data_IF_545079762289
#
_entry.id   IF_545079762289
#
_cell.length_a   1.000
_cell.length_b   1.000
_cell.length_c   1.000
_cell.angle_alpha   90.00
_cell.angle_beta   90.00
_cell.angle_gamma   90.00
#
_symmetry.space_group_name_H-M   'P 1'
#
loop_
_entity.id
_entity.type
_entity.pdbx_description
1 polymer ?
#
# COMPACT_ATOMS: atom_id res chain seq x y z
N UNK A 1 19.75 -16.68 -17.18
CA UNK A 1 18.20 -16.35 -16.90
C UNK A 1 18.42 -14.97 -16.02
N UNK A 2 18.81 -13.66 -16.23
CA UNK A 2 18.59 -13.17 -16.25
C UNK A 2 17.57 -11.62 -16.30
N UNK A 3 17.07 -11.82 -14.90
CA UNK A 3 15.34 -10.91 -14.20
C UNK A 3 14.54 -12.22 -14.77
N UNK A 4 14.95 -13.63 -14.05
CA UNK A 4 13.85 -14.11 -13.23
C UNK A 4 14.08 -15.25 -12.01
N UNK A 5 13.17 -15.44 -11.54
CA UNK A 5 13.22 -16.45 -10.51
C UNK A 5 13.41 -17.88 -11.09
N UNK A 6 14.41 -18.47 -10.18
CA UNK A 6 14.51 -19.97 -10.82
C UNK A 6 13.92 -20.58 -9.32
N UNK A 7 13.33 -21.60 -9.69
CA UNK A 7 13.60 -22.85 -8.51
C UNK A 7 15.00 -24.19 -8.79
N UNK A 8 15.32 -24.24 -7.50
CA UNK A 8 16.76 -24.69 -7.46
C UNK A 8 16.01 -26.31 -6.84
N UNK A 9 15.87 -27.52 -7.26
CA UNK A 9 15.71 -28.73 -6.49
C UNK A 9 17.19 -29.17 -5.18
N UNK A 10 16.86 -29.95 -4.73
CA UNK A 10 17.72 -30.35 -3.35
C UNK A 10 18.82 -31.50 -4.44
N UNK A 11 18.38 -31.64 -5.56
CA UNK A 11 19.75 -32.30 -6.47
C UNK A 11 20.59 -31.37 -7.68
N UNK A 12 19.96 -29.82 -7.28
CA UNK A 12 20.78 -29.20 -8.22
C UNK A 12 19.82 -29.10 -9.35
N UNK A 13 19.03 -29.57 -9.67
CA UNK A 13 18.72 -28.94 -11.36
C UNK A 13 17.84 -27.76 -10.77
N UNK A 14 17.97 -27.00 -11.68
CA UNK A 14 17.40 -25.69 -11.67
C UNK A 14 16.79 -25.64 -12.94
N UNK A 15 15.51 -25.15 -12.28
CA UNK A 15 14.24 -25.05 -13.32
C UNK A 15 13.76 -22.99 -13.64
N UNK A 16 13.25 -22.22 -15.16
CA UNK A 16 13.00 -21.68 -14.50
C UNK A 16 11.44 -21.35 -14.57
N UNK A 17 10.99 -20.23 -13.33
CA UNK A 17 9.77 -20.14 -12.97
C UNK A 17 8.62 -18.67 -13.38
N UNK A 18 9.66 -17.69 -13.28
CA UNK A 18 9.08 -16.31 -13.74
C UNK A 18 10.18 -15.39 -14.10
N UNK A 19 9.10 -14.73 -15.12
CA UNK A 19 10.53 -13.50 -16.05
C UNK A 19 9.69 -11.85 -15.68
N UNK A 20 11.10 -11.29 -15.95
CA UNK A 20 10.07 -9.99 -15.64
C UNK A 20 10.30 -9.10 -14.54
N UNK A 21 11.66 -9.48 -13.77
CA UNK A 21 12.23 -8.76 -12.48
C UNK A 21 13.22 -7.85 -13.33
N UNK A 22 13.23 -6.86 -12.71
CA UNK A 22 14.70 -5.80 -13.36
C UNK A 22 15.57 -5.82 -11.86
N UNK A 23 15.22 -5.43 -10.83
CA UNK A 23 16.50 -5.17 -9.82
C UNK A 23 15.28 -5.59 -8.44
N UNK A 24 15.33 -6.68 -8.15
CA UNK A 24 14.82 -8.01 -7.37
C UNK A 24 15.63 -7.56 -5.81
N UNK A 25 15.30 -6.76 -4.68
CA UNK A 25 16.26 -6.74 -3.52
C UNK A 25 15.90 -7.72 -2.52
N UNK A 26 14.42 -7.99 -2.51
CA UNK A 26 13.71 -9.05 -1.55
C UNK A 26 12.87 -9.64 -2.01
N UNK A 27 13.17 -10.84 -1.33
CA UNK A 27 11.66 -11.73 -1.30
C UNK A 27 11.36 -12.30 0.39
N UNK A 28 10.15 -12.99 -0.10
CA UNK A 28 9.74 -13.98 0.86
C UNK A 28 8.02 -14.87 1.09
N UNK A 29 7.71 -15.01 1.59
CA UNK A 29 6.52 -16.00 1.92
C UNK A 29 5.44 -15.04 2.90
N UNK A 30 4.34 -14.85 2.56
CA UNK A 30 3.58 -14.23 3.54
C UNK A 30 3.28 -15.56 4.95
N UNK A 31 2.28 -15.23 5.32
CA UNK A 31 1.82 -16.32 6.36
C UNK A 31 0.88 -17.50 5.40
N UNK A 32 0.54 -17.33 4.65
CA UNK A 32 0.03 -18.32 3.81
C UNK A 32 1.07 -19.53 2.91
N UNK A 33 2.17 -18.71 3.07
CA UNK A 33 2.89 -19.82 2.04
C UNK A 33 3.11 -18.83 0.57
N UNK A 34 2.36 -18.16 0.38
CA UNK A 34 3.07 -17.40 -0.86
C UNK A 34 3.94 -16.87 -1.07
N UNK A 35 4.23 -16.72 -2.43
CA UNK A 35 5.74 -16.30 -2.64
C UNK A 35 5.86 -14.75 -3.28
N UNK A 36 6.63 -14.01 -2.81
CA UNK A 36 6.39 -12.88 -3.12
C UNK A 36 7.79 -12.14 -3.04
N UNK A 37 8.20 -11.43 -4.21
CA UNK A 37 9.18 -10.51 -4.45
C UNK A 37 9.44 -8.80 -3.88
N UNK A 38 9.69 -7.85 -3.83
CA UNK A 38 9.58 -6.43 -3.84
C UNK A 38 10.79 -6.05 -5.05
N UNK A 39 10.93 -5.23 -5.55
CA UNK A 39 11.04 -4.53 -6.94
C UNK A 39 11.54 -2.91 -6.52
N UNK A 40 12.63 -2.67 -7.25
CA UNK A 40 12.86 -1.02 -6.92
C UNK A 40 12.46 -0.47 -7.86
N UNK A 41 12.30 0.82 -8.01
CA UNK A 41 11.71 1.20 -9.02
C UNK A 41 12.86 1.57 -10.60
N UNK A 42 12.51 1.54 -12.01
CA UNK A 42 13.57 1.51 -12.78
C UNK A 42 12.77 1.29 -14.36
N UNK A 43 13.52 0.91 -15.28
CA UNK A 43 13.37 0.50 -16.34
C UNK A 43 11.95 -0.38 -16.08
N UNK A 44 10.94 -0.06 -17.39
CA UNK A 44 9.73 -0.80 -16.95
C UNK A 44 9.01 -0.98 -15.39
N UNK A 45 9.24 -0.51 -14.74
CA UNK A 45 8.92 -0.37 -13.26
C UNK A 45 9.14 1.27 -12.92
N UNK A 46 7.41 1.27 -13.30
CA UNK A 46 6.73 2.68 -12.57
C UNK A 46 7.55 3.27 -10.67
N UNK A 47 7.24 2.82 -10.02
CA UNK A 47 7.59 3.02 -8.71
C UNK A 47 8.15 1.27 -7.94
N UNK A 48 8.30 1.60 -6.77
CA UNK A 48 8.74 0.45 -5.76
C UNK A 48 7.50 -0.21 -5.71
N UNK A 49 7.57 -1.59 -5.82
CA UNK A 49 6.54 -2.62 -5.50
C UNK A 49 6.44 -3.88 -4.84
N UNK A 50 5.69 -4.95 -4.55
CA UNK A 50 5.87 -6.16 -3.90
C UNK A 50 4.72 -6.92 -4.97
N UNK A 51 4.92 -7.90 -5.61
CA UNK A 51 4.35 -8.82 -6.41
C UNK A 51 4.14 -10.38 -5.89
N UNK A 52 2.94 -10.89 -6.16
CA UNK A 52 3.42 -12.18 -5.92
C UNK A 52 3.62 -12.68 -6.81
N UNK A 53 4.27 -14.15 -6.49
CA UNK A 53 4.77 -15.00 -7.93
C UNK A 53 4.53 -16.06 -8.13
N UNK A 54 3.86 -16.38 -9.07
CA UNK A 54 3.10 -17.67 -9.59
C UNK A 54 4.24 -18.14 -11.23
N UNK A 55 4.40 -20.01 -10.97
CA UNK A 55 4.90 -20.15 -12.63
C UNK A 55 4.35 -19.86 -13.18
N UNK A 56 5.25 -19.06 -14.17
CA UNK A 56 4.73 -18.50 -15.80
C UNK A 56 4.48 -16.94 -15.92
N UNK A 57 4.46 -16.27 -15.02
CA UNK A 57 4.09 -15.22 -14.42
C UNK A 57 5.44 -14.38 -15.41
N UNK A 58 4.96 -13.20 -15.96
CA UNK A 58 5.28 -11.93 -16.21
C UNK A 58 5.51 -11.09 -15.39
N UNK A 59 7.12 -10.48 -14.54
CA UNK A 59 6.56 -9.23 -14.02
C UNK A 59 6.91 -7.66 -14.37
N UNK A 60 6.96 -7.75 -15.33
CA UNK A 60 6.49 -6.42 -16.41
C UNK A 60 8.07 -5.95 -16.94
N UNK A 61 9.16 -6.46 -16.53
CA UNK A 61 10.39 -6.21 -17.17
C UNK A 61 10.44 -6.52 -18.36
N UNK A 62 10.27 -6.06 -19.70
CA UNK A 62 10.38 -6.85 -20.68
C UNK A 62 11.92 -6.96 -21.70
N UNK A 63 13.28 -6.55 -20.92
CA UNK A 63 14.43 -7.12 -21.22
C UNK A 63 14.54 -8.77 -20.99
N UNK A 64 13.98 -9.00 -19.47
CA UNK A 64 13.93 -10.54 -19.62
C UNK A 64 13.67 -11.47 -20.28
N UNK A 65 12.74 -11.20 -21.10
CA UNK A 65 12.07 -11.62 -22.13
C UNK A 65 13.19 -12.34 -23.42
N UNK A 66 14.41 -11.59 -23.34
CA UNK A 66 15.45 -12.19 -24.12
C UNK A 66 15.56 -13.36 -23.54
N UNK A 67 14.89 -14.82 -22.56
CA UNK A 67 15.35 -15.72 -22.04
C UNK A 67 14.31 -16.46 -22.41
N UNK A 68 12.91 -16.16 -23.14
CA UNK A 68 11.92 -16.95 -22.95
C UNK A 68 11.69 -17.76 -23.40
N UNK A 69 12.76 -17.88 -24.92
CA UNK A 69 12.56 -18.58 -26.37
C UNK A 69 13.64 -19.72 -25.53
N UNK A 70 14.44 -20.06 -24.60
CA UNK A 70 14.90 -20.89 -24.34
C UNK A 70 14.15 -22.60 -23.54
N UNK A 71 14.91 -23.28 -23.81
CA UNK A 71 13.64 -24.82 -23.51
C UNK A 71 13.75 -24.57 -21.71
N UNK A 72 12.64 -25.10 -21.46
CA UNK A 72 12.34 -24.78 -20.28
C UNK A 72 11.71 -23.81 -19.81
N UNK A 73 11.74 -22.59 -20.55
CA UNK A 73 11.17 -21.70 -20.19
C UNK A 73 9.30 -21.95 -20.09
N UNK A 74 9.26 -21.90 -19.08
CA UNK A 74 7.65 -21.37 -18.81
C UNK A 74 6.76 -20.03 -19.09
N UNK A 75 6.98 -19.11 -19.83
CA UNK A 75 7.18 -17.85 -20.04
C UNK A 75 6.85 -17.45 -22.02
N UNK A 76 5.80 -17.70 -22.72
CA UNK A 76 5.64 -17.68 -23.91
C UNK A 76 5.96 -16.31 -24.60
N UNK A 77 6.04 -15.31 -23.86
CA UNK A 77 5.85 -13.55 -24.44
C UNK A 77 7.46 -13.44 -24.61
N UNK A 78 7.53 -12.59 -26.09
CA UNK A 78 8.19 -12.00 -26.62
C UNK A 78 8.78 -10.57 -26.37
N UNK A 79 9.71 -10.03 -26.32
CA UNK A 79 9.95 -8.65 -25.84
C UNK A 79 9.24 -7.58 -26.92
N UNK A 80 8.85 -8.28 -28.29
CA UNK A 80 8.12 -7.54 -29.12
C UNK A 80 6.48 -7.92 -28.47
N UNK A 81 6.19 -8.32 -28.21
CA UNK A 81 4.89 -8.77 -27.75
C UNK A 81 4.55 -7.65 -26.62
N UNK A 82 5.17 -6.51 -25.56
CA UNK A 82 5.25 -5.29 -24.83
C UNK A 82 4.94 -4.40 -25.26
N UNK A 83 3.92 -3.53 -25.72
CA UNK A 83 3.72 -2.42 -25.59
C UNK A 83 4.37 -1.56 -24.91
N UNK A 84 5.18 -0.39 -25.18
CA UNK A 84 5.65 0.58 -24.46
C UNK A 84 5.23 1.95 -25.13
N UNK A 85 3.93 2.31 -24.40
CA UNK A 85 2.45 2.94 -24.67
C UNK A 85 2.89 3.89 -23.95
N UNK A 86 3.47 3.94 -22.60
CA UNK A 86 2.83 5.20 -21.30
C UNK A 86 1.43 4.80 -20.64
N UNK A 87 0.84 3.73 -21.01
CA UNK A 87 -0.42 3.64 -20.75
C UNK A 87 -0.40 3.13 -19.03
N UNK A 88 -1.30 3.51 -18.39
CA UNK A 88 -1.85 2.74 -17.06
C UNK A 88 -1.38 1.17 -17.16
N UNK A 89 -0.30 0.74 -16.09
CA UNK A 89 0.50 -0.46 -16.29
C UNK A 89 -1.43 -1.74 -15.85
N UNK A 90 -2.24 -1.21 -15.34
CA UNK A 90 -3.08 -2.10 -15.03
C UNK A 90 -3.84 -2.69 -16.75
N UNK A 91 -4.23 -1.11 -17.22
CA UNK A 91 -4.16 -0.97 -18.73
C UNK A 91 -3.85 -1.77 -19.51
N UNK A 92 -3.00 -1.81 -19.41
CA UNK A 92 -1.39 -2.84 -20.39
C UNK A 92 -1.59 -4.28 -19.70
N UNK A 93 -1.88 -4.52 -18.87
CA UNK A 93 -2.08 -6.15 -18.00
C UNK A 93 -4.01 -6.63 -18.38
N UNK A 94 -4.61 -5.66 -18.86
CA UNK A 94 -5.34 -6.92 -19.66
C UNK A 94 -5.45 -7.18 -20.83
N UNK A 95 -4.14 -6.84 -21.54
CA UNK A 95 -3.94 -7.15 -23.07
C UNK A 95 -2.89 -7.99 -23.20
N UNK A 96 -1.95 -7.53 -22.54
CA UNK A 96 -0.87 -8.52 -22.27
C UNK A 96 -0.45 -9.85 -21.53
N UNK A 97 -1.40 -11.28 -22.02
CA UNK A 97 -1.86 -12.30 -21.07
C UNK A 97 -0.51 -12.71 -20.19
N UNK A 98 -0.42 -12.73 -19.17
CA UNK A 98 0.57 -13.50 -18.21
C UNK A 98 1.41 -12.19 -17.48
N UNK A 99 1.15 -11.06 -17.55
CA UNK A 99 1.70 -9.88 -17.32
C UNK A 99 1.01 -9.35 -15.91
N UNK A 100 1.87 -9.87 -14.87
CA UNK A 100 1.07 -9.89 -13.38
C UNK A 100 1.05 -8.65 -12.78
N UNK A 101 0.13 -8.03 -12.84
CA UNK A 101 -0.15 -7.15 -11.45
C UNK A 101 0.23 -6.73 -10.62
N UNK A 102 1.07 -5.63 -9.87
CA UNK A 102 1.73 -5.57 -8.69
C UNK A 102 0.26 -5.71 -7.52
N UNK A 103 0.76 -6.52 -6.45
CA UNK A 103 -0.24 -6.99 -5.11
C UNK A 103 -0.04 -5.33 -4.36
N UNK A 104 1.06 -4.66 -4.53
CA UNK A 104 1.20 -3.59 -3.81
C UNK A 104 1.90 -1.94 -4.19
N UNK A 105 1.87 -1.20 -4.49
CA UNK A 105 2.48 -0.15 -4.65
C UNK A 105 3.16 0.39 -3.72
N UNK A 106 4.76 0.74 -3.67
CA UNK A 106 5.20 1.93 -3.08
C UNK A 106 5.29 3.47 -3.56
N UNK A 107 4.47 3.96 -3.08
CA UNK A 107 4.79 5.07 -3.57
C UNK A 107 6.31 5.63 -3.70
N UNK A 108 6.44 6.48 -4.88
CA UNK A 108 7.88 6.96 -4.84
C UNK A 108 8.41 8.31 -4.19
N UNK A 109 9.65 7.76 -3.39
CA UNK A 109 10.59 8.77 -2.61
C UNK A 109 9.20 9.36 -1.11
N UNK A 110 7.80 8.57 -1.10
CA UNK A 110 7.28 8.51 0.06
C UNK A 110 7.69 7.28 1.00
N UNK A 111 7.09 5.95 0.51
CA UNK A 111 7.37 4.49 1.14
C UNK A 111 8.64 3.76 0.00
N UNK A 112 8.98 4.06 -1.08
CA UNK A 112 9.93 3.92 -1.86
C UNK A 112 11.21 3.63 -2.54
N UNK A 113 11.82 4.25 -2.65
CA UNK A 113 13.07 4.69 -3.92
C UNK A 113 13.76 3.38 -4.15
N UNK A 114 14.11 2.46 -3.27
CA UNK A 114 14.56 0.69 -3.43
C UNK A 114 14.31 -0.20 -2.33
N UNK A 115 13.09 -0.66 -2.57
CA UNK A 115 12.22 -1.78 -1.60
C UNK A 115 13.33 -2.73 -1.78
N UNK A 116 13.60 -3.25 -0.42
CA UNK A 116 14.55 -4.34 0.21
C UNK A 116 13.68 -5.13 0.90
N UNK A 117 14.24 -5.89 1.96
CA UNK A 117 13.96 -6.78 2.90
C UNK A 117 12.40 -7.29 2.76
N UNK A 118 11.77 -8.43 2.29
CA UNK A 118 10.45 -8.64 2.85
C UNK A 118 10.70 -9.30 4.02
N UNK A 119 10.18 -9.26 5.57
CA UNK A 119 9.99 -10.00 6.55
C UNK A 119 8.19 -10.29 7.23
N UNK A 120 7.83 -11.36 6.81
CA UNK A 120 6.66 -11.76 7.65
C UNK A 120 6.34 -11.65 8.94
N UNK A 121 5.72 -11.09 9.78
CA UNK A 121 5.78 -11.16 11.00
C UNK A 121 4.78 -12.57 11.41
N UNK A 122 5.66 -13.73 11.93
CA UNK A 122 5.28 -14.53 12.74
C UNK A 122 5.74 -14.99 13.76
N UNK A 123 5.96 -13.69 14.60
CA UNK A 123 5.93 -14.05 16.08
C UNK A 123 4.76 -14.23 16.91
N UNK A 124 3.58 -14.31 16.58
CA UNK A 124 2.36 -14.45 16.98
C UNK A 124 1.91 -13.48 17.99
N UNK A 125 2.59 -12.02 17.99
CA UNK A 125 1.86 -10.59 18.83
C UNK A 125 3.42 -10.63 19.35
N UNK A 126 4.55 -11.07 19.38
CA UNK A 126 5.75 -11.13 20.46
C UNK A 126 6.26 -9.64 20.05
N UNK A 127 5.95 -9.25 18.49
CA UNK A 127 6.40 -8.13 17.85
C UNK A 127 5.31 -6.89 18.05
N UNK A 128 4.17 -7.03 18.05
CA UNK A 128 2.81 -6.32 19.01
C UNK A 128 2.14 -6.22 17.99
N UNK A 129 0.65 -5.29 17.37
CA UNK A 129 -0.21 -6.23 17.37
C UNK A 129 -0.53 -6.53 15.63
N UNK A 130 0.45 -6.24 15.35
CA UNK A 130 0.59 -6.86 13.87
C UNK A 130 0.82 -8.24 12.98
N UNK A 131 0.87 -9.09 14.03
CA UNK A 131 0.89 -10.56 14.08
C UNK A 131 -0.09 -10.35 12.12
N UNK A 132 1.15 -11.71 11.09
CA UNK A 132 1.12 -12.48 10.13
C UNK A 132 0.84 -10.93 8.62
N UNK A 133 1.08 -9.89 9.06
CA UNK A 133 1.85 -8.82 8.21
C UNK A 133 2.89 -8.89 7.89
N UNK A 134 3.29 -7.91 6.92
CA UNK A 134 4.76 -8.32 6.18
C UNK A 134 5.33 -6.66 6.87
N UNK A 135 6.62 -6.62 7.39
CA UNK A 135 7.60 -5.86 7.27
C UNK A 135 8.59 -5.24 5.57
N UNK A 136 8.89 -4.32 4.94
CA UNK A 136 9.48 -3.85 3.62
C UNK A 136 10.22 -2.92 4.51
N UNK A 137 11.16 -3.65 3.92
CA UNK A 137 12.50 -2.23 4.04
C UNK A 137 12.61 -1.20 3.05
N UNK A 138 13.28 -0.41 2.98
CA UNK A 138 13.99 0.75 1.83
C UNK A 138 15.31 0.87 2.26
N UNK A 139 15.94 0.66 1.03
CA UNK A 139 17.60 1.31 1.26
C UNK A 139 17.61 2.60 0.87
N UNK A 140 17.12 3.29 -0.21
CA UNK A 140 17.19 5.04 -0.28
C UNK A 140 16.64 5.51 1.14
N UNK A 141 15.55 5.58 1.31
CA UNK A 141 14.95 6.26 2.30
C UNK A 141 15.21 5.95 3.87
N UNK A 142 15.63 4.57 4.26
CA UNK A 142 16.25 3.80 5.63
C UNK A 142 14.87 3.86 6.28
N UNK A 143 14.12 3.66 5.76
CA UNK A 143 12.61 2.95 6.48
C UNK A 143 11.88 1.84 6.24
N UNK A 144 11.39 1.28 7.32
CA UNK A 144 10.37 0.12 7.10
C UNK A 144 9.02 0.86 6.83
N UNK A 145 8.28 0.19 5.86
CA UNK A 145 6.81 0.10 5.68
C UNK A 145 6.28 -1.04 6.47
N UNK A 146 4.84 -1.20 6.56
CA UNK A 146 4.36 -2.29 6.96
C UNK A 146 2.91 -2.77 5.84
N UNK A 147 3.04 -3.65 5.60
CA UNK A 147 1.81 -4.24 4.22
C UNK A 147 1.01 -5.59 5.04
N UNK A 148 -0.29 -5.23 5.03
CA UNK A 148 -1.50 -5.77 4.98
C UNK A 148 -1.90 -6.13 3.51
N UNK A 149 -1.64 -7.38 3.57
CA UNK A 149 -1.97 -7.98 2.25
C UNK A 149 -4.38 -8.48 2.30
N UNK A 150 -4.91 -8.76 0.90
CA UNK A 150 -5.77 -9.50 1.13
C UNK A 150 -5.68 -10.21 -0.33
N UNK A 151 -6.49 -11.04 -0.34
CA UNK A 151 -6.66 -12.01 -2.04
C UNK A 151 -8.24 -11.96 -2.41
N UNK A 152 -8.49 -11.30 -3.10
CA UNK A 152 -9.63 -11.34 -4.05
C UNK A 152 -10.02 -12.09 -5.29
N UNK A 153 -10.00 -13.04 -5.36
CA UNK A 153 -10.64 -13.58 -6.74
C UNK A 153 -9.02 -14.29 -7.28
N UNK A 154 -8.53 -14.77 -5.90
CA UNK A 154 -7.06 -15.36 -6.33
C UNK A 154 -6.47 -14.08 -6.55
N UNK A 155 -6.49 -12.72 -7.18
CA UNK A 155 -5.53 -11.79 -6.81
C UNK A 155 -4.95 -11.11 -5.31
N UNK A 156 -3.48 -11.14 -5.41
CA UNK A 156 -3.17 -10.18 -4.21
C UNK A 156 -3.42 -8.56 -4.32
N UNK A 157 -3.77 -8.21 -3.63
CA UNK A 157 -3.60 -6.91 -3.32
C UNK A 157 -3.56 -5.82 -2.11
N UNK A 158 -3.93 -4.84 -1.41
CA UNK A 158 -3.98 -4.56 0.00
C UNK A 158 -3.03 -3.18 0.17
N UNK A 159 -2.74 -2.87 1.67
CA UNK A 159 -2.38 -1.72 2.24
C UNK A 159 -0.75 -1.77 2.23
N UNK A 160 -0.14 -0.80 2.42
CA UNK A 160 1.01 -0.21 2.89
C UNK A 160 1.03 1.01 3.80
N UNK A 161 1.85 0.76 5.07
CA UNK A 161 1.50 2.15 5.90
C UNK A 161 3.08 2.30 6.35
N UNK A 162 3.12 3.69 6.59
CA UNK A 162 4.90 3.89 7.11
C UNK A 162 4.71 3.35 8.64
N UNK A 163 6.15 2.74 9.02
CA UNK A 163 6.08 1.86 10.69
C UNK A 163 7.19 2.91 10.82
N UNK A 164 8.57 2.38 10.43
CA UNK A 164 9.40 3.58 11.39
C UNK A 164 10.85 3.71 10.05
N UNK A 165 11.25 4.93 11.06
CA UNK A 165 11.95 5.85 9.96
C UNK A 165 13.13 5.97 10.76
N UNK A 166 13.96 6.63 10.33
CA UNK A 166 15.46 7.44 11.05
C UNK A 166 16.50 5.94 11.08
N UNK A 167 16.84 5.50 10.40
CA UNK A 167 17.57 4.33 10.59
C UNK A 167 18.95 4.74 10.28
N UNK A 168 20.07 4.25 10.53
CA UNK A 168 21.02 5.10 10.43
C UNK A 168 21.86 4.98 9.14
N UNK A 169 21.34 3.74 8.51
CA UNK A 169 21.66 3.26 7.04
C UNK A 169 20.82 2.73 5.86
N UNK A 170 20.82 2.80 4.91
CA UNK A 170 19.78 1.93 4.07
C UNK A 170 19.46 0.56 4.63
N UNK A 171 18.50 0.22 4.67
CA UNK A 171 17.83 -1.21 5.03
C UNK A 171 17.65 -2.01 4.10
N UNK A 172 18.52 -3.16 4.06
CA UNK A 172 18.58 -4.46 3.18
C UNK A 172 18.64 -5.28 3.65
N UNK A 173 18.24 -6.28 4.77
CA UNK A 173 17.45 -7.47 5.38
C UNK A 173 17.41 -7.01 6.54
N UNK A 174 16.17 -7.88 7.19
CA UNK A 174 15.70 -7.74 8.14
C UNK A 174 15.50 -9.35 8.67
N UNK A 175 15.57 -9.61 9.84
CA UNK A 175 15.39 -10.93 10.19
C UNK A 175 14.63 -10.80 11.89
N UNK A 176 13.86 -11.91 12.52
CA UNK A 176 13.33 -12.25 13.55
C UNK A 176 14.42 -12.84 14.72
N UNK A 177 14.74 -12.19 15.94
CA UNK A 177 15.59 -13.11 17.00
C UNK A 177 14.75 -14.37 17.53
N UNK A 178 15.26 -14.33 18.44
CA UNK A 178 14.24 -15.81 19.23
C UNK A 178 13.53 -14.95 20.15
N UNK A 179 13.23 -13.83 20.74
CA UNK A 179 12.78 -13.17 21.27
C UNK A 179 11.98 -12.50 20.44
N UNK A 180 11.40 -12.52 19.61
CA UNK A 180 10.74 -11.66 18.55
C UNK A 180 11.09 -10.35 18.57
N UNK A 181 12.61 -9.73 18.49
CA UNK A 181 13.22 -8.52 18.26
C UNK A 181 13.28 -8.80 16.49
N UNK A 182 13.11 -7.74 15.98
CA UNK A 182 13.65 -7.73 14.85
C UNK A 182 15.05 -6.84 14.59
N UNK A 183 16.30 -7.78 13.81
CA UNK A 183 17.67 -6.89 13.59
C UNK A 183 17.21 -7.05 11.95
N UNK A 184 17.58 -5.75 11.98
CA UNK A 184 17.53 -4.62 10.41
C UNK A 184 19.00 -4.85 10.36
N UNK A 185 19.93 -5.45 9.37
CA UNK A 185 21.09 -5.37 8.21
C UNK A 185 20.97 -4.37 7.41
N UNK A 186 22.18 -3.09 7.43
CA UNK A 186 21.62 -1.56 6.75
C UNK A 186 23.30 -1.68 6.16
N UNK A 187 22.75 -0.67 4.61
CA UNK A 187 24.18 -0.20 3.81
C UNK A 187 23.78 0.88 2.94
N UNK A 188 24.76 1.26 2.87
CA UNK A 188 24.95 2.46 1.78
C UNK A 188 26.04 1.91 0.82
N UNK A 189 26.40 1.23 0.32
CA UNK A 189 27.22 0.81 -0.54
C UNK A 189 27.06 0.66 -1.35
N UNK A 190 27.37 1.33 -2.06
CA UNK A 190 26.71 1.07 -4.28
C UNK A 190 25.76 2.02 -4.32
N UNK A 191 25.18 2.51 -3.50
CA UNK A 191 24.11 3.65 -3.44
C UNK A 191 23.92 4.29 -2.39
N UNK A 192 23.29 5.84 -2.25
CA UNK A 192 22.92 6.80 -1.62
C UNK A 192 21.86 6.70 -0.35
N UNK A 193 21.69 6.53 0.92
CA UNK A 193 20.41 6.49 1.35
C UNK A 193 20.30 7.82 2.30
N UNK A 194 19.40 8.16 3.21
CA UNK A 194 18.69 9.12 4.12
C UNK A 194 19.75 8.44 5.23
N UNK A 195 19.91 7.24 5.77
CA UNK A 195 20.67 7.02 7.09
C UNK A 195 22.27 7.25 6.11
N UNK A 196 23.10 8.02 7.02
CA UNK A 196 24.51 8.46 6.60
C UNK A 196 25.59 7.70 6.82
N UNK A 197 25.61 5.99 8.08
CA UNK A 197 26.35 5.45 7.90
C UNK A 197 26.72 4.54 7.07
N UNK A 198 27.40 4.25 6.42
CA UNK A 198 28.12 3.19 4.95
C UNK A 198 27.26 1.68 5.46
N UNK A 199 27.74 1.03 6.57
CA UNK A 199 26.83 0.21 7.16
C UNK A 199 25.86 0.04 8.84
N UNK A 200 24.90 -0.07 8.83
CA UNK A 200 24.54 -0.96 10.63
C UNK A 200 24.50 -1.94 11.44
N UNK A 201 24.00 -2.18 11.67
CA UNK A 201 22.99 -3.17 12.50
C UNK A 201 22.02 -2.33 13.61
N UNK A 202 20.84 -2.74 13.59
CA UNK A 202 19.84 -2.15 14.12
C UNK A 202 19.01 -3.10 15.55
N UNK A 203 18.58 -3.03 16.22
CA UNK A 203 17.54 -3.85 16.93
C UNK A 203 16.29 -3.19 17.44
N UNK A 204 15.29 -3.71 16.53
CA UNK A 204 13.79 -2.93 16.98
C UNK A 204 13.07 -3.99 18.26
N UNK A 205 12.78 -3.00 19.67
CA UNK A 205 11.90 -4.38 20.49
C UNK A 205 10.76 -3.68 20.56
N UNK A 206 9.60 -4.77 20.64
CA UNK A 206 8.14 -4.21 21.41
C UNK A 206 8.26 -3.88 22.97
N UNK A 207 7.75 -2.40 23.22
CA UNK A 207 7.96 -1.96 24.12
C UNK A 207 7.10 -2.24 25.16
N UNK A 208 6.05 -2.70 24.48
CA UNK A 208 4.51 -3.62 24.94
C UNK A 208 3.10 -2.24 25.11
N UNK A 209 3.72 -1.31 24.66
CA UNK A 209 3.30 0.04 24.06
C UNK A 209 2.31 -0.21 23.57
N UNK A 210 0.76 0.00 23.02
CA UNK A 210 -0.16 -0.02 22.08
C UNK A 210 0.06 0.86 21.44
N UNK A 211 0.26 1.36 20.34
CA UNK A 211 -0.09 2.19 19.81
C UNK A 211 -1.35 2.60 18.81
N UNK A 212 -1.77 3.87 19.08
CA UNK A 212 -3.02 4.11 18.39
C UNK A 212 -2.90 4.17 16.88
N UNK A 213 -3.48 3.26 15.79
CA UNK A 213 -2.72 2.81 14.87
C UNK A 213 -4.08 2.56 13.72
N UNK A 214 -4.24 2.74 12.57
CA UNK A 214 -4.74 2.00 11.47
C UNK A 214 -4.08 0.47 11.18
N UNK A 215 -5.01 -0.39 11.91
CA UNK A 215 -3.94 -2.11 11.81
C UNK A 215 -4.64 -2.62 10.40
N UNK A 216 -5.75 -2.64 9.75
CA UNK A 216 -5.74 -3.10 8.41
C UNK A 216 -6.82 -2.18 7.31
N UNK A 217 -6.41 -2.42 6.78
CA UNK A 217 -7.32 -1.62 4.98
C UNK A 217 -7.77 -2.58 4.34
N UNK A 218 -9.25 -3.12 4.37
CA UNK A 218 -9.52 -4.16 3.28
C UNK A 218 -10.16 -3.25 2.59
N UNK A 219 -10.77 -3.91 1.33
CA UNK A 219 -11.45 -3.64 -0.21
C UNK A 219 -13.02 -3.61 0.71
N UNK A 220 -13.80 -3.16 0.08
CA UNK A 220 -15.41 -3.72 0.25
C UNK A 220 -16.07 -3.22 -1.41
N UNK A 221 -17.44 -3.68 -1.77
CA UNK A 221 -18.26 -3.42 -2.95
C UNK A 221 -17.54 -1.63 -3.67
N UNK A 222 -17.66 -1.20 -2.48
CA UNK A 222 -17.97 0.70 -2.26
C UNK A 222 -17.14 1.34 -1.45
N UNK A 223 -15.96 1.19 -1.32
CA UNK A 223 -15.26 1.69 -0.18
C UNK A 223 -14.47 0.72 0.20
N UNK A 224 -13.59 1.31 1.65
CA UNK A 224 -12.71 0.41 2.82
C UNK A 224 -13.31 0.15 3.97
N UNK A 225 -12.64 -0.64 4.41
CA UNK A 225 -13.16 -0.86 6.00
C UNK A 225 -11.66 -0.74 6.46
N UNK A 226 -11.33 -0.08 7.56
CA UNK A 226 -10.58 0.47 8.37
C UNK A 226 -10.40 -0.50 9.76
N UNK A 227 -9.53 -1.31 10.05
CA UNK A 227 -9.66 -1.62 11.13
C UNK A 227 -8.61 -0.43 12.23
N UNK A 228 -8.70 -0.39 13.65
CA UNK A 228 -8.12 -0.03 14.34
C UNK A 228 -7.17 -0.89 15.10
N UNK A 229 -6.27 -0.22 16.12
CA UNK A 229 -5.61 -0.87 16.99
C UNK A 229 -6.29 -0.79 18.68
N UNK A 230 -7.09 0.40 18.75
CA UNK A 230 -7.94 0.63 19.72
C UNK A 230 -9.14 1.32 19.25
N UNK A 231 -10.18 1.54 20.00
CA UNK A 231 -11.54 1.85 19.90
C UNK A 231 -11.41 3.60 19.50
N UNK A 232 -12.02 3.94 18.03
CA UNK A 232 -12.10 5.42 18.10
C UNK A 232 -12.97 6.34 19.00
N UNK A 233 -13.12 7.45 18.90
CA UNK A 233 -14.24 8.32 18.92
C UNK A 233 -14.64 8.25 18.34
N UNK A 234 -16.22 7.75 18.45
CA UNK A 234 -16.89 7.93 17.48
C UNK A 234 -17.63 9.06 16.10
N UNK A 235 -17.39 10.06 17.05
CA UNK A 235 -18.30 11.58 16.23
C UNK A 235 -16.85 12.49 15.47
N UNK A 236 -15.99 11.66 15.94
CA UNK A 236 -14.84 12.08 15.03
C UNK A 236 -14.57 10.95 14.05
N UNK A 237 -14.42 10.01 13.89
CA UNK A 237 -14.41 9.25 13.16
C UNK A 237 -15.41 8.80 12.01
N UNK A 238 -16.70 9.23 12.13
CA UNK A 238 -18.06 9.38 11.30
C UNK A 238 -18.08 10.94 10.45
N UNK A 239 -17.13 11.45 10.53
CA UNK A 239 -16.69 13.27 10.22
C UNK A 239 -16.20 12.95 9.27
N UNK A 240 -16.81 13.10 7.82
CA UNK A 240 -16.18 12.97 6.72
C UNK A 240 -14.75 14.14 6.54
N UNK A 241 -14.70 14.69 6.98
CA UNK A 241 -13.80 15.76 7.39
C UNK A 241 -12.55 15.60 7.65
N UNK A 242 -12.65 14.62 8.45
CA UNK A 242 -11.31 14.09 9.00
C UNK A 242 -10.57 12.95 8.28
N UNK A 243 -11.26 12.69 6.98
CA UNK A 243 -10.53 12.03 6.00
C UNK A 243 -10.39 12.45 4.46
N UNK A 244 -9.39 12.26 3.89
CA UNK A 244 -9.36 12.80 2.18
C UNK A 244 -8.88 11.43 1.98
N UNK A 245 -9.17 11.01 0.76
CA UNK A 245 -8.93 9.66 -0.13
C UNK A 245 -9.02 10.13 -2.08
N UNK A 246 -7.46 9.71 -2.06
CA UNK A 246 -7.10 10.35 -3.62
C UNK A 246 -7.11 8.89 -4.29
N UNK A 247 -6.64 9.04 -5.42
CA UNK A 247 -6.41 7.84 -6.33
C UNK A 247 -5.43 8.18 -7.19
N UNK A 248 -4.28 7.22 -7.61
CA UNK A 248 -3.13 7.65 -8.20
C UNK A 248 -2.54 6.42 -9.29
N UNK A 249 -2.32 6.51 -10.28
CA UNK A 249 -1.14 5.26 -10.84
C UNK A 249 -0.16 5.64 -11.29
N UNK A 250 0.37 4.54 -11.93
CA UNK A 250 2.31 4.88 -12.50
C UNK A 250 1.95 4.17 -14.14
N UNK A 251 2.85 4.83 -15.03
CA UNK A 251 3.14 4.31 -16.34
C UNK A 251 3.71 3.13 -16.79
N UNK A 252 2.85 2.19 -17.50
CA UNK A 252 4.30 1.35 -17.82
C UNK A 252 4.76 1.81 -19.32
N UNK A 253 6.20 1.84 -19.16
CA UNK A 253 7.17 1.96 -20.63
C UNK A 253 8.58 1.61 -20.15
N UNK A 254 8.86 1.49 -20.97
CA UNK A 254 10.51 1.40 -21.00
C UNK A 254 11.51 2.22 -20.35
N UNK A 255 11.19 3.65 -20.07
CA UNK A 255 11.87 4.36 -19.54
C UNK A 255 11.92 4.19 -18.39
N UNK A 256 13.03 4.76 -17.59
CA UNK A 256 13.22 4.48 -15.73
C UNK A 256 12.08 5.15 -15.16
N UNK A 257 11.32 4.41 -14.02
CA UNK A 257 10.45 4.90 -13.68
C UNK A 257 8.80 5.43 -14.37
N UNK A 258 8.19 6.36 -13.43
CA UNK A 258 7.39 7.01 -13.54
C UNK A 258 6.67 8.04 -12.98
N UNK A 259 6.46 9.25 -13.17
CA UNK A 259 5.74 10.32 -12.48
C UNK A 259 4.24 9.44 -12.16
N UNK A 260 3.54 9.96 -10.92
CA UNK A 260 1.79 10.04 -10.79
C UNK A 260 1.41 10.54 -11.78
N UNK A 261 0.54 9.74 -12.29
CA UNK A 261 -0.56 10.40 -13.04
C UNK A 261 -1.56 9.56 -12.87
N UNK A 262 -3.16 10.18 -13.42
CA UNK A 262 -4.19 10.55 -13.29
C UNK A 262 -4.43 10.48 -11.39
N UNK A 263 -4.23 11.21 -10.67
CA UNK A 263 -4.23 11.92 -9.49
C UNK A 263 -5.68 12.78 -9.33
N UNK A 264 -6.43 12.13 -8.87
CA UNK A 264 -7.70 12.42 -8.22
C UNK A 264 -8.42 12.22 -7.15
N UNK A 265 -8.96 13.10 -6.69
CA UNK A 265 -9.78 13.10 -5.70
C UNK A 265 -11.24 11.97 -5.44
N UNK A 266 -11.17 11.71 -4.70
CA UNK A 266 -12.11 10.19 -4.57
C UNK A 266 -13.55 11.00 -3.35
N UNK A 267 -14.69 10.90 -4.21
CA UNK A 267 -15.31 11.16 -2.93
C UNK A 267 -15.93 10.48 -1.91
N UNK A 268 -16.21 10.87 -0.37
CA UNK A 268 -16.54 10.12 0.36
C UNK A 268 -18.03 10.60 0.80
N UNK A 269 -18.92 9.67 0.63
CA UNK A 269 -20.25 9.21 0.74
C UNK A 269 -20.43 9.72 2.28
N UNK A 270 -20.03 8.56 3.20
CA UNK A 270 -20.19 8.72 4.25
C UNK A 270 -19.50 7.62 5.03
N UNK A 271 -19.22 7.25 6.38
CA UNK A 271 -18.60 6.58 7.16
C UNK A 271 -19.49 6.17 8.02
N UNK A 272 -19.66 4.69 8.60
CA UNK A 272 -20.03 3.74 9.51
C UNK A 272 -18.69 3.05 10.39
N UNK A 273 -19.03 3.59 11.25
CA UNK A 273 -18.48 3.06 12.88
C UNK A 273 -18.99 1.72 13.37
N UNK A 274 -17.90 0.54 13.37
CA UNK A 274 -18.50 -0.49 14.35
C UNK A 274 -19.06 -0.14 15.44
N UNK A 275 -19.77 -0.67 16.32
CA UNK A 275 -20.26 -0.76 17.89
C UNK A 275 -19.75 -0.60 18.83
N UNK A 276 -18.20 -1.98 18.55
CA UNK A 276 -17.35 -1.76 19.43
C UNK A 276 -16.18 -0.41 19.02
N UNK A 277 -16.35 0.53 18.19
CA UNK A 277 -15.59 0.78 17.81
C UNK A 277 -14.31 0.99 17.16
N UNK A 278 -13.66 0.47 16.68
CA UNK A 278 -12.88 -0.73 16.31
C UNK A 278 -12.68 -0.74 14.77
N UNK A 279 -13.36 -0.34 14.22
CA UNK A 279 -13.67 -0.64 12.86
C UNK A 279 -14.45 0.63 12.48
N UNK A 280 -14.05 1.47 11.41
CA UNK A 280 -14.43 2.45 9.82
C UNK A 280 -14.82 2.29 8.85
N UNK A 281 -15.92 2.24 8.21
CA UNK A 281 -15.85 1.62 6.92
C UNK A 281 -16.66 2.95 6.52
N UNK A 282 -15.58 3.22 5.39
CA UNK A 282 -16.00 4.16 4.57
C UNK A 282 -16.46 4.24 2.88
N UNK A 283 -17.36 4.45 2.78
CA UNK A 283 -18.13 4.67 1.49
C UNK A 283 -17.87 5.90 0.90
N UNK A 284 -16.66 4.92 -0.36
CA UNK A 284 -16.51 6.24 -1.45
C UNK A 284 -16.62 5.89 -2.96
N UNK A 285 -16.39 7.04 -3.38
CA UNK A 285 -17.00 6.95 -4.77
C UNK A 285 -15.78 7.46 -5.36
N UNK A 286 -15.84 6.83 -7.00
CA UNK A 286 -14.93 6.89 -7.72
C UNK A 286 -13.38 6.36 -7.63
N UNK A 287 -13.74 5.32 -6.63
CA UNK A 287 -12.83 4.29 -6.81
C UNK A 287 -12.58 3.36 -8.12
N UNK A 288 -11.05 3.31 -8.55
CA UNK A 288 -10.49 2.81 -9.56
C UNK A 288 -9.86 1.34 -9.19
N UNK A 289 -9.80 0.49 -10.58
CA UNK A 289 -9.10 -0.74 -10.23
C UNK A 289 -7.96 -0.56 -10.98
N UNK A 290 -6.75 -0.93 -10.31
CA UNK A 290 -5.28 -0.59 -10.70
C UNK A 290 -4.74 0.17 -10.44
N UNK A 291 -5.33 1.05 -9.09
CA UNK A 291 -4.93 2.81 -8.68
C UNK A 291 -4.56 2.06 -7.44
N UNK A 292 -3.87 2.92 -6.97
CA UNK A 292 -3.64 3.34 -5.50
C UNK A 292 -4.11 4.25 -4.96
N UNK A 293 -4.79 3.81 -3.51
CA UNK A 293 -5.57 5.03 -3.23
C UNK A 293 -5.16 5.28 -1.76
N UNK A 294 -4.28 7.02 -1.59
CA UNK A 294 -4.28 7.45 -0.27
C UNK A 294 -4.90 7.40 0.47
N UNK A 295 -5.52 7.05 1.29
CA UNK A 295 -6.31 7.37 2.59
C UNK A 295 -5.46 7.95 3.86
N UNK A 296 -5.91 9.14 4.06
CA UNK A 296 -5.82 10.29 5.22
C UNK A 296 -7.12 9.83 6.68
N UNK A 297 -6.13 9.61 7.32
CA UNK A 297 -7.33 10.03 8.65
C UNK A 297 -7.08 10.90 9.80
N UNK A 298 -6.44 12.02 9.15
CA UNK A 298 -5.74 13.23 10.52
C UNK A 298 -6.72 13.51 11.39
N UNK A 299 -7.85 13.69 11.38
CA UNK A 299 -8.70 14.07 12.66
C UNK A 299 -9.43 12.76 13.24
N UNK A 300 -8.70 11.51 13.09
CA UNK A 300 -9.20 10.61 13.85
C UNK A 300 -8.64 10.43 15.44
N UNK A 301 -9.15 9.98 16.02
CA UNK A 301 -8.84 9.63 17.55
C UNK A 301 -8.86 8.95 18.44
N UNK A 302 -8.55 8.23 19.23
CA UNK A 302 -8.78 6.92 20.01
C UNK A 302 -10.21 7.39 21.16
N UNK A 303 -11.04 6.69 21.94
CA UNK A 303 -11.78 7.38 22.49
C UNK A 303 -10.85 7.82 23.68
N UNK A 304 -9.77 7.73 23.98
CA UNK A 304 -8.72 7.91 24.79
C UNK A 304 -7.68 9.68 24.34
N UNK A 305 -8.51 10.36 23.70
CA UNK A 305 -8.42 11.21 22.71
C UNK A 305 -6.56 11.16 21.92
N UNK A 306 -5.99 9.84 21.68
CA UNK A 306 -5.05 9.48 21.29
C UNK A 306 -5.18 10.23 19.92
N UNK A 307 -4.43 10.59 19.13
CA UNK A 307 -4.27 11.05 17.47
C UNK A 307 -3.57 9.48 17.31
N UNK A 308 -3.90 9.41 15.65
CA UNK A 308 -3.09 7.82 14.86
C UNK A 308 -1.59 8.40 15.21
N UNK A 309 -0.78 7.38 15.57
CA UNK A 309 0.63 7.91 15.15
C UNK A 309 1.06 7.89 13.83
N UNK A 310 0.00 7.05 12.88
CA UNK A 310 0.83 7.39 11.40
C UNK A 310 -1.12 7.19 10.76
N UNK A 311 -1.25 8.39 9.88
CA UNK A 311 -2.10 9.41 9.41
C UNK A 311 -2.41 8.97 7.95
N UNK A 312 -1.61 8.38 7.46
CA UNK A 312 -1.73 8.03 6.46
C UNK A 312 -1.33 6.60 5.73
N UNK A 313 -2.35 5.92 4.60
CA UNK A 313 -2.02 4.64 3.91
C UNK A 313 -2.26 4.69 2.90
N UNK A 314 -1.85 3.94 2.19
CA UNK A 314 -1.63 3.40 0.07
C UNK A 314 -2.47 2.58 0.12
N UNK A 315 -3.64 2.08 -0.54
CA UNK A 315 -4.24 0.74 -0.78
C UNK A 315 -4.02 0.82 -2.16
N UNK A 316 -3.28 -0.35 -2.22
CA UNK A 316 -3.53 -1.27 -4.02
C UNK A 316 -4.75 -1.58 -4.24
N UNK A 317 -5.99 -1.07 -5.48
CA UNK A 317 -6.78 -1.53 -5.28
C UNK A 317 -6.84 -2.32 -6.66
N UNK A 318 -6.45 -3.56 -7.19
CA UNK A 318 -6.79 -4.56 -8.01
C UNK A 318 -8.42 -5.14 -8.28
N UNK A 319 -8.94 -5.60 -7.17
CA UNK A 319 -10.30 -6.07 -7.22
C UNK A 319 -11.12 -5.37 -6.08
N UNK A 320 -12.67 -5.55 -6.36
CA UNK A 320 -13.36 -4.65 -5.35
C UNK A 320 -13.53 -5.71 -4.49
N UNK A 321 -13.59 -5.80 -3.14
CA UNK A 321 -14.39 -6.41 -1.99
C UNK A 321 -15.83 -7.17 -2.38
N UNK A 322 -16.21 -8.05 -1.93
CA UNK A 322 -16.97 -8.96 -1.58
C UNK A 322 -18.14 -8.25 -0.76
N UNK A 323 -19.37 -8.71 -0.81
CA UNK A 323 -20.54 -8.34 -0.05
C UNK A 323 -21.57 -7.60 -0.79
N UNK A 324 -21.88 -6.69 0.45
CA UNK A 324 -23.34 -5.84 0.17
C UNK A 324 -22.54 -4.66 0.24
N UNK A 325 -23.44 -4.02 -0.88
CA UNK A 325 -22.90 -2.10 -0.53
C UNK A 325 -24.05 -1.46 0.06
N UNK A 326 -23.09 -0.95 0.55
CA UNK A 326 -24.46 0.17 1.76
C UNK A 326 -25.56 1.15 0.91
N UNK A 327 -26.58 1.63 2.17
CA UNK A 327 -27.35 2.08 1.16
C UNK A 327 -26.86 3.63 1.36
N UNK A 328 -26.73 4.63 0.35
CA UNK A 328 -26.27 5.62 0.32
C UNK A 328 -27.42 7.12 0.97
N UNK A 329 -28.77 6.60 0.89
CA UNK A 329 -30.11 7.36 1.13
C UNK A 329 -29.61 7.95 2.35
N UNK A 330 -29.55 7.65 3.67
CA UNK A 330 -29.05 8.00 5.17
C UNK A 330 -28.10 9.33 4.84
N UNK A 331 -27.10 8.61 4.05
CA UNK A 331 -25.72 10.01 4.05
C UNK A 331 -26.16 11.29 3.56
N UNK A 332 -27.07 11.28 2.42
CA UNK A 332 -27.35 12.22 1.33
C UNK A 332 -28.65 12.71 2.00
N UNK A 333 -29.46 12.27 2.97
CA UNK A 333 -30.09 12.93 3.89
C UNK A 333 -30.03 13.50 5.04
N UNK A 334 -28.46 13.00 5.51
CA UNK A 334 -27.59 14.31 6.38
C UNK A 334 -27.11 14.72 5.89
N UNK A 335 -26.49 15.25 4.77
CA UNK A 335 -25.08 15.91 4.00
C UNK A 335 -26.70 17.29 3.72
N UNK A 336 -27.89 16.94 3.23
CA UNK A 336 -28.97 18.04 2.82
C UNK A 336 -29.46 18.52 3.73
N UNK A 337 -29.81 17.60 5.47
CA UNK A 337 -29.96 18.72 6.89
C UNK A 337 -28.83 19.46 6.93
N UNK A 338 -27.28 18.86 7.45
CA UNK A 338 -26.64 20.06 7.72
C UNK A 338 -25.92 21.08 6.40
N UNK A 339 -26.49 20.93 5.14
CA UNK A 339 -25.87 22.17 4.49
C UNK A 339 -27.55 22.96 4.76
N UNK A 340 -28.52 22.50 5.27
CA UNK A 340 -29.63 23.08 5.45
C UNK A 340 -29.59 23.79 7.31
N UNK A 341 -29.02 23.41 7.43
CA UNK A 341 -28.69 24.25 8.99
C UNK A 341 -27.68 25.47 8.43
N UNK A 342 -26.71 24.73 8.36
CA UNK A 342 -25.44 25.83 7.43
C UNK A 342 -26.25 27.32 7.22
N UNK A 343 -26.81 26.71 6.21
CA UNK A 343 -27.35 27.90 5.36
C UNK A 343 -28.67 28.51 6.06
N UNK A 344 -29.28 28.44 7.33
CA UNK A 344 -29.80 29.06 8.37
C UNK A 344 -28.97 29.89 9.07
N UNK A 345 -27.49 28.85 9.53
CA UNK A 345 -26.74 29.59 10.77
C UNK A 345 -25.98 30.81 9.79
N UNK A 346 -25.71 30.93 8.50
CA UNK A 346 -24.89 32.05 7.70
C UNK A 346 -26.19 33.15 7.53
N UNK A 347 -27.55 32.89 7.38
CA UNK A 347 -28.80 33.98 7.05
C UNK A 347 -28.38 34.76 8.28
N UNK A 348 -29.08 34.10 9.26
CA UNK A 348 -29.31 34.77 10.95
C UNK A 348 -27.85 35.56 11.02
N UNK A 349 -26.32 35.05 10.80
CA UNK A 349 -25.20 36.10 11.11
C UNK A 349 -25.16 36.77 10.01
N UNK A 350 -25.56 36.56 8.43
CA UNK A 350 -25.86 38.09 7.70
C UNK A 350 -26.81 38.90 8.43
N UNK A 351 -28.01 38.56 8.89
CA UNK A 351 -28.95 39.78 9.20
C UNK A 351 -28.45 40.45 10.52
N UNK A 352 -27.71 39.46 11.94
CA UNK A 352 -27.01 40.18 12.83
C UNK A 352 -25.71 41.43 12.57
N UNK A 353 -24.95 40.95 11.50
CA UNK A 353 -24.40 41.69 11.10
C UNK A 353 -24.40 43.55 10.27
N UNK A 354 -25.86 43.08 8.97
CA UNK A 354 -26.83 44.12 8.76
C UNK A 354 -27.28 44.83 9.72
N UNK A 355 -27.76 44.41 10.63
CA UNK A 355 -28.54 45.36 11.63
C UNK A 355 -27.67 46.13 12.82
N UNK A 356 -26.28 45.06 12.75
CA UNK A 356 -25.28 46.25 13.43
C UNK A 356 -24.57 46.95 12.84
N UNK A 357 -24.59 47.14 11.80
CA UNK A 357 -24.08 47.73 10.40
C UNK A 357 -24.86 49.23 10.35
N UNK A 358 -26.56 48.98 10.65
CA UNK A 358 -27.47 50.18 10.78
C UNK A 358 -27.49 50.78 11.93
N UNK A 359 -27.12 50.49 13.14
CA UNK A 359 -27.04 50.81 14.06
C UNK A 359 -25.48 51.83 14.59
N UNK A 360 -24.82 51.31 13.71
CA UNK A 360 -23.33 52.70 13.47
C UNK A 360 -23.68 53.96 12.52
#
# INVERSE_FOLDING_TARGET
WRGWTLEITPEGEMMPFAAGMRSPAGYGMNGEGDFFYTENQGDWVGSGRISHVEKGDFLGNAESLAWSGLPGSPVTLMKEDIPNTGEPFYEVAKRVPGLKIPAIWLPHGILGISTSGFLNDNTEGGFGPFANQVFVGDQGQSIISRVDFEKIDGVYQGVVFPFREGFSSGILRMVWGNDASMFVGMTRRGWSSTGKELFSLQRLVWTGRMPFEMKTIKSKPDGFEIEFTEPVDKELAEDPTNYEVTGFTYKYQAQYGSPVINNEKCNIIGIIVSEDGMKARLVVDNLRLGYIHEIKAEGVKSTEGKPLLHTVAYYTLNNFGKGEKVDHAPFKARHEHEMMVKAAADSIAQAQADADAKAQ
#
